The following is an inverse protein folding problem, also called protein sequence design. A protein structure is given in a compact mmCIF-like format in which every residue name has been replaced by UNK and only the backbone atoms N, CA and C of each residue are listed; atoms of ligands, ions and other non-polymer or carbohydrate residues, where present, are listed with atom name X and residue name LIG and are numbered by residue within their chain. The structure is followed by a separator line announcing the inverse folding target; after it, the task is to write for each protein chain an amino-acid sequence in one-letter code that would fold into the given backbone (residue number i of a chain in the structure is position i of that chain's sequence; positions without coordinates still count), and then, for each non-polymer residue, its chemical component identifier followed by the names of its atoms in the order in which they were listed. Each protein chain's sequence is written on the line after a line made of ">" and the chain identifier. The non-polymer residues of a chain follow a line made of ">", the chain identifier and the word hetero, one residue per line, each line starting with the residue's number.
data_IF_459763405720
#
_entry.id   IF_459763405720
#
_cell.length_a   1.000
_cell.length_b   1.000
_cell.length_c   1.000
_cell.angle_alpha   90.00
_cell.angle_beta   90.00
_cell.angle_gamma   90.00
#
_symmetry.space_group_name_H-M   'P 1'
#
loop_
_entity.id
_entity.type
_entity.pdbx_description
1 polymer ?
#
# COMPACT_ATOMS: atom_id res chain seq x y z
N UNK A 1 -18.48 1.91 4.90
CA UNK A 1 -17.16 1.37 4.36
C UNK A 1 -18.04 0.20 3.03
N UNK A 2 -18.86 -0.54 3.69
CA UNK A 2 -19.64 -1.48 2.92
C UNK A 2 -20.83 -0.60 1.83
N UNK A 3 -21.17 0.12 1.53
CA UNK A 3 -21.81 0.91 1.41
C UNK A 3 -21.15 1.56 0.26
N UNK A 4 -19.93 1.70 0.41
CA UNK A 4 -18.79 2.78 -0.82
C UNK A 4 -18.90 1.47 -1.81
N UNK A 5 -18.48 0.81 -1.44
CA UNK A 5 -17.81 -0.47 -2.01
C UNK A 5 -18.85 -1.10 -2.51
N UNK A 6 -20.27 -1.41 -2.03
CA UNK A 6 -21.69 -1.80 -2.99
C UNK A 6 -21.61 -0.64 -3.77
N UNK A 7 -21.52 0.31 -3.90
CA UNK A 7 -21.91 1.23 -4.62
C UNK A 7 -20.90 1.21 -5.96
N UNK A 8 -20.20 1.18 -5.46
CA UNK A 8 -18.41 1.11 -6.77
C UNK A 8 -18.94 -0.04 -7.37
N UNK A 9 -19.01 -1.66 -7.01
CA UNK A 9 -19.58 -2.59 -7.48
C UNK A 9 -20.11 -2.60 -8.25
N UNK A 10 -21.56 -1.92 -7.63
CA UNK A 10 -22.75 -1.81 -9.04
C UNK A 10 -22.72 -0.67 -9.85
N UNK A 11 -21.96 0.32 -9.95
CA UNK A 11 -21.26 1.25 -11.06
C UNK A 11 -20.53 0.87 -11.83
N UNK A 12 -19.70 -0.59 -11.37
CA UNK A 12 -18.59 -0.60 -12.11
C UNK A 12 -19.37 -2.03 -13.01
N UNK A 13 -20.12 -2.74 -12.75
CA UNK A 13 -21.34 -3.98 -13.01
C UNK A 13 -21.72 -3.37 -14.25
N UNK A 14 -22.81 -2.08 -14.01
CA UNK A 14 -23.40 -1.55 -15.03
C UNK A 14 -23.05 -0.87 -15.95
N UNK A 15 -21.09 -0.53 -15.79
CA UNK A 15 -20.59 0.00 -17.17
C UNK A 15 -20.06 -1.38 -18.03
N UNK A 16 -20.63 -1.35 -19.32
CA UNK A 16 -20.17 -2.01 -20.00
C UNK A 16 -18.72 -2.01 -20.15
N UNK A 17 -18.04 -1.29 -20.22
CA UNK A 17 -16.65 -0.71 -20.27
C UNK A 17 -16.22 0.05 -19.73
N UNK A 18 -14.39 0.59 -19.72
CA UNK A 18 -13.73 0.85 -18.46
C UNK A 18 -12.87 1.58 -19.09
N UNK A 19 -12.48 3.20 -19.32
CA UNK A 19 -11.15 3.85 -19.96
C UNK A 19 -10.30 3.65 -19.10
N UNK A 20 -9.06 3.18 -19.60
CA UNK A 20 -7.72 3.88 -19.09
C UNK A 20 -6.56 4.15 -19.97
N UNK A 21 -6.58 5.61 -20.12
CA UNK A 21 -5.81 6.13 -20.86
C UNK A 21 -6.36 5.96 -22.25
N UNK A 22 -6.06 5.46 -23.14
CA UNK A 22 -6.03 5.12 -24.58
C UNK A 22 -7.00 3.82 -24.33
N UNK A 23 -6.41 2.86 -23.64
CA UNK A 23 -7.35 1.98 -23.52
C UNK A 23 -8.42 1.79 -23.26
N UNK A 24 -9.69 0.89 -23.90
CA UNK A 24 -10.88 0.47 -23.44
C UNK A 24 -10.66 -0.90 -23.07
N UNK A 25 -11.34 -1.08 -21.72
CA UNK A 25 -10.92 -2.53 -20.62
C UNK A 25 -12.85 -2.97 -20.67
N UNK A 26 -12.99 -4.52 -20.71
CA UNK A 26 -13.96 -4.52 -20.29
C UNK A 26 -13.78 -5.69 -18.57
N UNK A 27 -15.16 -5.12 -17.62
CA UNK A 27 -14.91 -5.84 -16.44
C UNK A 27 -15.24 -7.19 -16.43
N UNK A 28 -14.10 -8.37 -16.60
CA UNK A 28 -14.34 -9.85 -16.37
C UNK A 28 -14.58 -10.43 -15.03
N UNK A 29 -14.40 -10.01 -13.98
CA UNK A 29 -15.07 -10.57 -12.86
C UNK A 29 -15.17 -8.92 -11.80
N UNK A 30 -15.16 -9.54 -11.05
CA UNK A 30 -15.37 -8.93 -9.66
C UNK A 30 -15.24 -9.96 -8.13
N UNK A 31 -14.33 -9.25 -7.42
CA UNK A 31 -13.90 -10.06 -5.99
C UNK A 31 -14.30 -8.80 -4.70
N UNK A 32 -14.77 -9.29 -3.89
CA UNK A 32 -14.39 -8.73 -2.36
C UNK A 32 -13.60 -9.68 -1.84
N UNK A 33 -12.28 -9.54 -1.08
CA UNK A 33 -11.81 -9.82 -0.13
C UNK A 33 -12.21 -10.08 1.23
N UNK A 34 -12.28 -11.63 2.08
CA UNK A 34 -13.00 -11.47 3.16
C UNK A 34 -11.92 -10.20 4.77
N UNK A 35 -12.59 -10.23 5.68
CA UNK A 35 -12.38 -9.24 6.45
C UNK A 35 -10.85 -9.97 6.67
N UNK A 36 -9.75 -9.05 7.64
CA UNK A 36 -8.65 -9.24 8.13
C UNK A 36 -9.02 -9.11 10.01
N UNK A 37 -8.56 -9.85 10.51
CA UNK A 37 -8.31 -9.97 11.89
C UNK A 37 -6.54 -9.97 12.40
N UNK A 38 -6.05 -9.15 12.09
CA UNK A 38 -4.54 -9.69 11.89
C UNK A 38 -4.04 -9.17 13.07
N UNK A 39 -2.92 -10.12 13.69
CA UNK A 39 -2.34 -10.11 14.87
C UNK A 39 -0.86 -9.15 14.56
N UNK A 40 -0.79 -8.72 15.46
CA UNK A 40 0.50 -7.89 16.17
C UNK A 40 1.61 -8.29 15.92
N UNK A 41 3.08 -8.66 15.63
CA UNK A 41 3.30 -7.58 14.33
C UNK A 41 3.31 -8.39 13.38
N UNK A 42 2.68 -7.31 12.22
CA UNK A 42 2.34 -7.98 10.83
C UNK A 42 3.14 -7.56 9.69
N UNK A 43 3.50 -7.99 8.38
CA UNK A 43 4.25 -7.64 7.28
C UNK A 43 3.47 -7.34 6.45
N UNK A 44 3.54 -6.33 5.58
CA UNK A 44 2.35 -5.70 4.90
C UNK A 44 3.66 -5.43 3.78
N UNK A 45 2.51 -6.25 2.13
CA UNK A 45 3.37 -5.58 1.10
C UNK A 45 2.71 -4.47 0.55
N UNK A 46 3.18 -3.20 -0.02
CA UNK A 46 2.80 -2.11 -0.91
C UNK A 46 2.23 -2.28 -2.09
N UNK A 47 0.65 -2.96 -2.33
CA UNK A 47 0.56 -2.53 -3.54
C UNK A 47 0.77 -1.48 -4.50
N UNK A 48 0.00 -0.55 -3.72
CA UNK A 48 0.68 0.57 -4.35
C UNK A 48 1.16 1.65 -3.56
N UNK A 49 2.27 2.60 -4.31
CA UNK A 49 3.20 3.04 -4.11
C UNK A 49 2.94 4.18 -2.78
N UNK A 50 3.56 4.51 -1.30
CA UNK A 50 3.10 4.68 -0.25
C UNK A 50 4.25 6.10 -0.23
N UNK A 51 3.48 7.26 -0.22
CA UNK A 51 3.76 8.71 -0.24
C UNK A 51 3.61 9.47 1.06
N UNK A 52 4.48 9.47 1.68
CA UNK A 52 4.59 10.76 3.01
C UNK A 52 5.13 12.05 2.65
N UNK A 53 4.86 13.12 2.63
CA UNK A 53 5.41 14.52 2.54
C UNK A 53 4.64 15.45 3.93
N UNK A 54 5.79 16.67 4.06
CA UNK A 54 5.10 17.57 4.62
C UNK A 54 5.37 19.00 3.70
N UNK A 55 5.31 20.25 4.20
CA UNK A 55 5.38 21.45 3.41
C UNK A 55 6.46 22.38 4.22
N UNK A 56 7.68 22.44 3.56
CA UNK A 56 8.84 23.22 3.86
C UNK A 56 8.46 24.61 3.80
N UNK A 57 9.17 25.30 4.56
CA UNK A 57 9.53 26.99 3.74
C UNK A 57 10.50 26.95 3.64
N UNK A 58 10.74 27.49 2.55
CA UNK A 58 12.60 27.86 1.78
C UNK A 58 12.83 29.10 2.68
N UNK A 59 13.86 29.32 3.14
CA UNK A 59 14.75 31.01 3.27
C UNK A 59 14.09 31.84 2.14
N UNK A 60 13.91 31.73 1.33
CA UNK A 60 13.02 32.74 0.57
C UNK A 60 11.43 32.90 0.54
N UNK A 61 10.90 32.54 2.14
CA UNK A 61 9.48 32.10 2.27
C UNK A 61 8.69 31.45 1.25
N UNK A 62 9.25 30.80 0.92
CA UNK A 62 8.15 29.98 -0.62
C UNK A 62 8.05 28.45 0.03
N UNK A 63 6.63 27.98 0.02
CA UNK A 63 6.56 27.02 0.35
C UNK A 63 6.86 25.68 -0.59
N UNK A 64 7.80 24.68 -0.10
CA UNK A 64 8.22 23.61 -1.10
C UNK A 64 7.31 22.17 -0.18
N UNK A 65 7.26 21.30 -1.26
CA UNK A 65 6.90 19.73 -0.60
C UNK A 65 7.75 19.35 0.00
N UNK A 66 8.40 18.26 0.50
CA UNK A 66 9.43 17.72 0.98
C UNK A 66 8.83 16.17 1.03
N UNK A 67 9.19 14.92 -0.02
CA UNK A 67 8.38 13.69 0.41
C UNK A 67 9.64 12.70 0.84
N UNK A 68 8.98 12.51 1.69
CA UNK A 68 9.89 11.20 2.69
C UNK A 68 10.53 9.83 2.10
N UNK A 69 11.79 9.53 2.28
CA UNK A 69 12.12 8.35 1.91
C UNK A 69 11.50 7.33 3.17
N UNK A 70 11.63 6.08 3.37
CA UNK A 70 11.63 5.32 4.02
C UNK A 70 12.56 5.48 5.21
N UNK A 71 13.92 5.50 4.87
CA UNK A 71 14.88 5.50 6.26
C UNK A 71 14.74 7.03 6.75
N UNK A 72 14.17 7.93 6.49
CA UNK A 72 14.28 9.01 7.66
C UNK A 72 13.53 8.93 8.34
N UNK A 73 13.58 9.14 10.06
CA UNK A 73 12.79 9.38 10.74
C UNK A 73 11.38 10.18 10.46
N UNK A 74 11.30 10.87 10.26
CA UNK A 74 9.73 11.58 9.98
C UNK A 74 8.78 10.43 8.87
N UNK A 75 9.14 9.87 8.45
CA UNK A 75 8.81 9.08 7.56
C UNK A 75 7.49 8.08 8.64
N UNK A 76 8.59 7.42 9.57
CA UNK A 76 7.61 6.74 10.45
C UNK A 76 6.38 7.71 11.06
N UNK A 77 7.08 8.76 12.04
CA UNK A 77 6.64 9.39 12.48
C UNK A 77 5.19 10.26 11.49
N UNK A 78 5.45 10.29 10.75
CA UNK A 78 4.22 11.05 9.48
C UNK A 78 3.02 9.94 9.20
N UNK A 79 3.74 8.48 8.99
CA UNK A 79 3.01 7.50 8.67
C UNK A 79 1.88 7.49 10.11
N UNK A 80 3.01 7.25 10.98
CA UNK A 80 1.69 7.14 12.46
C UNK A 80 0.61 8.17 12.90
N UNK A 81 1.26 9.14 12.51
CA UNK A 81 -0.09 10.59 12.70
C UNK A 81 -0.86 10.66 11.40
N UNK A 82 -0.53 10.26 10.48
CA UNK A 82 -1.82 10.11 9.43
C UNK A 82 -2.73 9.02 9.86
N UNK A 83 -1.98 7.82 10.25
CA UNK A 83 -3.13 6.72 10.52
C UNK A 83 -3.98 7.06 11.87
N UNK A 84 -3.76 7.70 12.89
CA UNK A 84 -3.87 8.57 14.03
C UNK A 84 -5.51 9.21 13.55
N UNK A 85 -5.11 10.10 12.45
CA UNK A 85 -6.12 11.31 11.98
C UNK A 85 -6.95 10.71 11.38
N UNK A 86 -6.96 9.21 10.71
CA UNK A 86 -7.86 8.44 9.59
C UNK A 86 -8.64 7.92 10.91
N UNK A 87 -8.08 7.13 11.79
CA UNK A 87 -8.68 6.33 12.84
C UNK A 87 -9.61 7.26 13.73
N UNK A 88 -9.22 8.17 14.41
CA UNK A 88 -10.04 9.18 15.27
C UNK A 88 -11.30 9.58 14.13
N UNK A 89 -10.85 9.86 12.47
CA UNK A 89 -12.30 10.68 12.33
C UNK A 89 -13.18 9.19 11.93
N UNK A 90 -12.44 7.83 11.78
CA UNK A 90 -13.75 6.73 11.81
C UNK A 90 -14.10 6.26 13.09
N UNK A 91 -13.46 6.22 13.75
CA UNK A 91 -13.88 5.50 15.30
C UNK A 91 -14.74 6.78 16.09
N UNK A 92 -14.28 7.45 15.81
CA UNK A 92 -14.23 8.87 17.15
C UNK A 92 -13.89 9.36 17.93
N UNK A 93 -12.39 8.33 18.64
CA UNK A 93 -12.44 8.54 19.85
C UNK A 93 -10.64 8.52 19.23
N UNK A 94 -10.14 8.90 20.82
CA UNK A 94 -8.28 8.52 19.80
C UNK A 94 -8.12 7.21 20.62
N UNK A 95 -7.12 6.51 19.68
CA UNK A 95 -6.61 5.43 19.99
C UNK A 95 -5.06 5.60 20.44
N UNK A 96 -4.59 4.65 21.27
CA UNK A 96 -3.31 4.67 22.00
C UNK A 96 -2.25 5.05 20.86
N UNK A 97 -1.29 6.05 21.26
CA UNK A 97 -0.48 6.56 20.44
C UNK A 97 0.55 5.19 21.11
N UNK A 98 0.59 3.83 20.19
CA UNK A 98 1.68 2.81 20.47
C UNK A 98 1.87 2.54 19.22
N UNK A 99 3.07 1.69 18.86
CA UNK A 99 3.62 0.62 17.81
C UNK A 99 4.37 1.69 16.78
N UNK A 100 4.66 0.99 15.97
CA UNK A 100 5.75 1.41 14.55
C UNK A 100 6.03 0.64 13.41
N UNK A 101 5.99 1.57 12.38
CA UNK A 101 5.80 1.29 10.80
C UNK A 101 7.70 1.42 10.33
N UNK A 102 7.70 0.28 10.45
CA UNK A 102 9.52 0.10 9.69
C UNK A 102 9.51 -0.25 8.20
N UNK A 103 10.24 0.03 7.59
CA UNK A 103 10.92 -0.66 5.76
C UNK A 103 11.53 -2.28 6.77
N UNK A 104 10.88 -3.24 6.35
CA UNK A 104 11.47 -4.45 6.22
C UNK A 104 12.32 -4.90 4.63
N UNK A 105 11.84 -4.74 4.13
CA UNK A 105 12.65 -5.22 2.87
C UNK A 105 11.75 -3.81 1.84
N UNK A 106 12.65 -2.89 1.98
CA UNK A 106 12.54 -1.41 1.32
C UNK A 106 13.76 -0.99 0.50
N UNK A 107 14.02 -1.43 -0.75
CA UNK A 107 15.61 -0.26 -1.88
C UNK A 107 14.89 0.79 -2.67
N UNK A 108 16.56 1.12 -2.69
CA UNK A 108 16.02 2.14 -4.08
C UNK A 108 15.50 1.87 -5.21
N UNK A 109 15.00 0.56 -5.54
CA UNK A 109 14.71 0.36 -6.80
C UNK A 109 13.18 0.34 -6.12
N UNK A 110 12.69 0.71 -5.04
CA UNK A 110 10.90 0.60 -4.93
C UNK A 110 10.78 1.98 -5.15
N UNK A 111 11.99 3.21 -5.10
CA UNK A 111 10.98 4.35 -5.28
C UNK A 111 10.30 4.30 -6.16
N UNK A 112 9.18 4.96 -6.41
CA UNK A 112 8.12 5.75 -7.39
C UNK A 112 8.40 7.21 -7.63
N UNK A 113 8.54 7.87 -8.68
CA UNK A 113 8.68 9.15 -9.19
C UNK A 113 7.22 9.03 -10.28
N UNK A 114 5.68 9.64 -9.51
CA UNK A 114 4.65 9.38 -9.75
C UNK A 114 4.25 10.78 -10.40
N UNK A 115 3.71 11.36 -11.56
CA UNK A 115 3.24 12.52 -12.16
C UNK A 115 1.71 12.43 -12.08
N UNK A 116 1.09 12.99 -11.32
CA UNK A 116 -0.29 13.30 -11.06
C UNK A 116 -0.37 14.82 -11.56
N UNK A 117 -1.45 15.08 -12.70
CA UNK A 117 -1.67 16.03 -13.15
C UNK A 117 0.19 16.93 -13.42
N UNK A 118 -0.07 18.36 -12.47
CA UNK A 118 1.21 18.98 -12.51
C UNK A 118 1.72 19.03 -11.41
N UNK A 119 1.67 17.97 -10.38
CA UNK A 119 2.35 17.51 -9.26
C UNK A 119 3.72 16.56 -9.73
N UNK A 120 4.61 16.62 -9.28
CA UNK A 120 5.61 15.27 -8.85
C UNK A 120 5.01 15.03 -7.25
N UNK A 121 5.21 13.18 -7.49
CA UNK A 121 4.94 12.73 -6.20
C UNK A 121 6.21 11.79 -6.33
N UNK A 122 6.83 11.65 -5.33
CA UNK A 122 7.49 10.97 -4.74
C UNK A 122 7.06 9.67 -3.68
N UNK A 123 7.15 8.23 -4.02
CA UNK A 123 6.90 7.30 -3.43
C UNK A 123 7.12 6.30 -3.15
N UNK A 124 7.04 5.14 -2.41
CA UNK A 124 7.46 4.16 -1.93
C UNK A 124 6.86 2.72 -1.79
N UNK A 125 7.32 1.82 -2.92
CA UNK A 125 6.68 0.09 -2.71
C UNK A 125 7.41 -1.09 -1.20
N UNK A 126 7.60 -1.81 -1.66
CA UNK A 126 7.89 -2.52 -0.87
C UNK A 126 7.50 -3.43 0.26
N UNK A 127 8.34 -3.90 1.15
CA UNK A 127 7.53 -4.56 2.50
C UNK A 127 7.85 -3.58 4.00
N UNK A 128 6.99 -3.66 4.20
CA UNK A 128 6.67 -3.22 5.95
C UNK A 128 6.25 -3.91 6.97
N UNK A 129 6.95 -3.68 7.97
CA UNK A 129 6.55 -4.04 9.52
C UNK A 129 5.89 -3.38 10.40
N UNK A 130 4.58 -3.74 10.80
CA UNK A 130 3.42 -2.80 11.39
C UNK A 130 3.75 -3.55 12.85
N UNK A 131 3.99 -3.21 13.62
CA UNK A 131 3.25 -3.27 15.15
C UNK A 131 2.44 -2.42 15.51
N UNK A 132 1.51 -2.42 15.47
CA UNK A 132 0.76 -1.34 15.95
C UNK A 132 -1.22 -1.95 16.35
N UNK A 133 -1.99 -1.18 17.18
CA UNK A 133 -2.91 -1.93 17.63
C UNK A 133 -4.09 -2.32 16.19
N UNK A 134 -4.57 -2.68 17.07
CA UNK A 134 -5.76 -3.48 15.74
C UNK A 134 -6.44 -2.84 15.12
N UNK A 135 -7.26 -1.58 15.62
CA UNK A 135 -7.55 -0.38 14.67
C UNK A 135 -7.01 0.70 13.80
N UNK A 136 -5.75 1.09 14.19
CA UNK A 136 -4.80 1.08 13.37
C UNK A 136 -4.01 -0.09 12.15
N UNK A 137 -4.13 -1.12 12.63
CA UNK A 137 -3.83 -2.10 11.43
C UNK A 137 -5.18 -2.41 10.73
N UNK A 138 -6.24 -2.35 10.81
CA UNK A 138 -7.59 -2.05 9.90
C UNK A 138 -7.65 -0.85 9.70
N UNK A 139 -7.32 0.15 9.52
CA UNK A 139 -7.24 1.30 9.02
C UNK A 139 -6.26 1.34 7.74
N UNK A 140 -4.79 1.21 8.19
CA UNK A 140 -4.20 0.76 7.51
C UNK A 140 -4.31 0.22 5.85
N UNK A 141 -5.07 -1.34 6.63
CA UNK A 141 -5.65 -2.12 5.38
C UNK A 141 -6.54 -1.35 4.65
N UNK A 142 -7.74 -0.87 5.09
CA UNK A 142 -9.12 -0.05 4.35
C UNK A 142 -8.56 0.64 3.83
N UNK A 143 -7.70 1.98 4.50
CA UNK A 143 -8.18 3.54 4.30
C UNK A 143 -6.80 3.10 3.37
N UNK A 144 -5.42 2.49 3.35
CA UNK A 144 -4.29 2.82 3.04
C UNK A 144 -2.97 3.58 3.87
N UNK A 145 -1.70 3.16 3.96
CA UNK A 145 -0.69 4.00 4.75
C UNK A 145 -0.83 5.07 3.75
N UNK A 146 -0.05 6.32 4.75
CA UNK A 146 0.07 7.68 4.27
C UNK A 146 -0.79 8.49 3.48
N UNK A 147 -0.53 9.00 2.58
CA UNK A 147 -1.05 10.28 2.07
C UNK A 147 -1.78 9.93 0.54
N UNK A 148 -2.78 10.61 -0.04
CA UNK A 148 -3.14 10.84 -1.41
C UNK A 148 -3.82 9.37 -2.00
N UNK A 149 -4.32 8.45 -0.80
CA UNK A 149 -4.65 7.35 -0.56
C UNK A 149 -6.09 7.01 -1.94
N UNK A 150 -6.87 8.47 -2.19
CA UNK A 150 -7.61 8.79 -3.21
C UNK A 150 -7.30 9.07 -4.64
N UNK A 151 -6.30 8.74 -4.23
CA UNK A 151 -5.32 8.82 -5.73
C UNK A 151 -4.47 7.90 -6.07
N UNK A 152 -5.23 6.74 -5.56
CA UNK A 152 -4.26 5.55 -5.68
C UNK A 152 -2.82 5.21 -5.15
N UNK A 153 -2.75 5.58 -4.20
CA UNK A 153 -1.06 5.43 -3.01
C UNK A 153 -1.85 4.91 -1.61
N UNK A 154 -0.84 3.85 -1.37
CA UNK A 154 -0.73 3.39 0.29
C UNK A 154 -1.60 2.36 0.19
N UNK A 155 -2.17 2.03 -1.16
CA UNK A 155 -3.14 0.19 -0.67
C UNK A 155 -1.79 -0.90 -0.54
N UNK A 156 -2.46 -1.82 0.99
CA UNK A 156 -1.56 -2.72 1.08
C UNK A 156 -2.04 -4.34 1.00
N UNK A 157 -1.14 -5.10 0.85
CA UNK A 157 -2.13 -6.32 1.45
C UNK A 157 -1.41 -7.05 2.63
N UNK A 158 -1.50 -8.33 3.26
CA UNK A 158 -0.96 -8.98 3.99
C UNK A 158 0.24 -9.37 3.40
N UNK A 159 1.73 -9.78 3.55
CA UNK A 159 2.78 -10.16 2.79
C UNK A 159 3.19 -11.56 3.67
N UNK A 160 2.66 -12.54 2.36
CA UNK A 160 3.33 -13.78 2.84
C UNK A 160 4.90 -13.92 2.32
N UNK A 161 5.74 -14.90 3.00
CA UNK A 161 6.99 -15.33 2.41
C UNK A 161 6.68 -16.36 1.02
N UNK A 162 7.47 -15.95 -0.19
CA UNK A 162 6.91 -16.77 -1.29
C UNK A 162 7.04 -18.08 -0.63
N UNK A 163 6.24 -19.16 -1.18
CA UNK A 163 6.17 -20.68 -0.56
C UNK A 163 7.51 -21.27 -1.40
N UNK A 164 8.85 -22.14 -0.54
CA UNK A 164 9.91 -22.70 -0.92
C UNK A 164 9.66 -23.90 -2.32
N UNK A 165 10.52 -23.01 -2.83
CA UNK A 165 10.02 -23.74 -4.24
C UNK A 165 10.28 -25.33 -4.29
N UNK A 166 9.75 -26.18 -4.34
CA UNK A 166 9.74 -27.45 -4.58
C UNK A 166 10.65 -27.46 -5.41
N UNK A 167 11.98 -27.94 -5.10
CA UNK A 167 13.29 -28.60 -6.08
C UNK A 167 12.70 -29.51 -7.28
N UNK A 168 12.80 -28.68 -8.74
CA UNK A 168 12.71 -29.22 -9.55
C UNK A 168 13.45 -30.87 -9.81
N UNK A 169 14.17 -31.34 -8.80
CA UNK A 169 15.44 -31.99 -9.23
C UNK A 169 14.87 -33.35 -9.16
N UNK A 170 13.81 -33.52 -9.47
CA UNK A 170 13.05 -35.01 -10.02
C UNK A 170 12.33 -35.25 -11.05
N UNK A 171 13.35 -34.74 -12.32
CA UNK A 171 13.02 -35.43 -13.62
C UNK A 171 14.10 -36.58 -13.96
N UNK A 172 13.82 -38.08 -14.14
CA UNK A 172 14.70 -38.60 -14.59
C UNK A 172 15.23 -38.02 -16.30
N UNK A 173 16.47 -37.73 -16.32
CA UNK A 173 16.86 -37.94 -17.74
C UNK A 173 16.98 -39.01 -18.60
N UNK A 174 16.48 -38.44 -19.64
CA UNK A 174 16.81 -39.47 -20.85
C UNK A 174 17.92 -40.72 -20.97
N UNK A 175 17.73 -41.95 -20.97
CA UNK A 175 18.40 -43.07 -21.38
C UNK A 175 20.07 -42.81 -22.14
N UNK A 176 21.01 -43.01 -21.44
CA UNK A 176 21.92 -42.84 -22.22
C UNK A 176 22.22 -43.74 -23.66
N UNK A 177 22.60 -43.52 -24.82
CA UNK A 177 22.72 -44.40 -25.93
C UNK A 177 24.24 -45.30 -25.58
N UNK A 178 24.05 -46.46 -25.78
CA UNK A 178 25.23 -47.42 -25.75
C UNK A 178 25.80 -47.73 -27.15
N UNK A 179 26.50 -47.23 -27.04
CA UNK A 179 28.17 -47.46 -28.40
C UNK A 179 28.76 -48.99 -27.75
#
# INVERSE_FOLDING_TARGET
>A
MTDFLGSLATHLISQRSLRLGYTELYLESLEVEPPITPKRPILVQALSPITVYSTLLTSEGKCKTYYYCPWEREFEALLLKNLQRKARVWYGSPIREEGHIRPSKVSPRDEHIVKFKDTIIKAWTGIYELDLPTEYLEMAYYAGLGAKNSQGFGCVALWQPPAPTKDLASHPRYPKKEE
#
